data_IF_577375646477
#
_entry.id   IF_577375646477
#
_cell.length_a   1.000
_cell.length_b   1.000
_cell.length_c   1.000
_cell.angle_alpha   90.00
_cell.angle_beta   90.00
_cell.angle_gamma   90.00
#
_symmetry.space_group_name_H-M   'P 1'
#
loop_
_entity.id
_entity.type
_entity.pdbx_description
1 polymer ?
#
# COMPACT_ATOMS: atom_id res chain seq x y z
N UNK A 1 3.04 19.71 78.67
CA UNK A 1 4.22 20.43 78.15
C UNK A 1 4.87 19.31 77.47
N UNK A 2 5.47 18.08 77.67
CA UNK A 2 6.02 16.72 77.44
C UNK A 2 5.45 16.34 75.78
N UNK A 3 4.07 16.66 75.96
CA UNK A 3 3.78 16.06 74.42
C UNK A 3 3.69 17.01 73.71
N UNK A 4 4.20 18.24 73.67
CA UNK A 4 4.17 19.21 72.40
C UNK A 4 5.52 19.02 71.89
N UNK A 5 6.63 18.73 72.80
CA UNK A 5 8.00 18.25 72.01
C UNK A 5 7.89 17.16 70.91
N UNK A 6 7.14 16.21 71.61
CA UNK A 6 6.87 15.00 70.07
C UNK A 6 6.68 15.56 69.09
N UNK A 7 5.59 16.31 69.04
CA UNK A 7 4.99 16.75 67.45
C UNK A 7 5.62 17.52 67.21
N UNK A 8 6.54 18.33 67.58
CA UNK A 8 7.44 19.36 66.78
C UNK A 8 8.96 18.62 66.83
N UNK A 9 9.57 17.50 66.62
CA UNK A 9 10.69 16.34 66.76
C UNK A 9 10.51 15.52 65.70
N UNK A 10 8.55 15.34 65.37
CA UNK A 10 8.38 14.53 64.12
C UNK A 10 8.20 14.97 62.56
N UNK A 11 7.96 16.21 62.83
CA UNK A 11 8.01 17.59 61.50
C UNK A 11 9.27 17.95 61.22
N UNK A 12 10.27 17.18 61.53
CA UNK A 12 11.86 17.28 61.39
C UNK A 12 12.49 16.33 60.18
N UNK A 13 10.88 15.50 59.68
CA UNK A 13 11.77 14.52 59.39
C UNK A 13 11.02 14.47 57.72
N UNK A 14 9.86 15.57 57.58
CA UNK A 14 9.24 15.72 56.22
C UNK A 14 10.01 16.72 55.04
N UNK A 15 11.58 17.02 55.22
CA UNK A 15 12.31 17.31 53.92
C UNK A 15 12.35 16.44 53.05
N UNK A 16 10.76 16.32 52.56
CA UNK A 16 11.46 15.00 51.39
C UNK A 16 12.58 15.79 50.16
N UNK A 17 13.28 15.12 49.59
CA UNK A 17 14.47 15.50 48.19
C UNK A 17 13.35 15.47 47.45
N UNK A 18 12.94 16.90 47.22
CA UNK A 18 12.30 16.77 45.63
C UNK A 18 13.48 16.17 44.19
N UNK A 19 14.56 16.16 44.33
CA UNK A 19 15.83 16.09 42.93
C UNK A 19 16.13 14.61 43.11
N UNK A 20 16.03 13.78 44.23
CA UNK A 20 15.73 12.31 43.82
C UNK A 20 15.01 11.53 43.19
N UNK A 21 13.50 11.89 42.84
CA UNK A 21 12.91 11.16 41.76
C UNK A 21 13.05 11.74 40.64
N UNK A 22 13.50 12.84 40.54
CA UNK A 22 13.49 13.42 38.39
C UNK A 22 15.30 12.22 38.17
N UNK A 23 15.09 11.60 37.95
CA UNK A 23 15.49 10.65 36.95
C UNK A 23 15.97 11.30 35.65
N UNK A 24 16.91 12.34 35.21
CA UNK A 24 17.40 12.44 34.41
C UNK A 24 18.31 11.90 34.04
N UNK A 25 18.10 11.49 32.48
CA UNK A 25 18.70 10.49 31.67
C UNK A 25 19.89 10.46 30.91
N UNK A 26 20.97 10.31 31.95
CA UNK A 26 22.09 11.22 31.48
C UNK A 26 23.29 10.35 31.02
N UNK A 27 22.11 9.23 30.19
CA UNK A 27 22.77 8.27 29.30
C UNK A 27 22.53 8.09 27.72
N UNK A 28 20.92 8.40 28.11
CA UNK A 28 20.41 8.38 26.81
C UNK A 28 20.12 10.58 26.04
N UNK A 29 20.30 10.13 24.54
CA UNK A 29 19.85 11.29 23.98
C UNK A 29 18.00 11.21 24.66
N UNK A 30 17.55 12.35 24.58
CA UNK A 30 16.01 12.11 24.67
C UNK A 30 15.56 12.41 23.28
N UNK A 31 14.58 11.73 23.17
CA UNK A 31 13.92 11.72 21.95
C UNK A 31 13.59 12.72 21.07
N UNK A 32 13.05 14.64 21.97
CA UNK A 32 13.26 15.13 21.42
C UNK A 32 14.76 16.09 21.15
N UNK A 33 15.89 16.05 22.12
CA UNK A 33 17.03 16.11 21.71
C UNK A 33 17.86 15.51 20.58
N UNK A 34 17.35 14.40 20.05
CA UNK A 34 17.41 13.27 19.21
C UNK A 34 17.35 13.61 17.94
N UNK A 35 16.16 13.66 18.01
CA UNK A 35 15.19 14.54 16.55
C UNK A 35 15.52 16.08 16.03
N UNK A 36 16.29 17.07 17.11
CA UNK A 36 17.07 18.54 17.32
C UNK A 36 18.33 18.23 16.55
N UNK A 37 19.10 16.78 16.14
CA UNK A 37 19.56 16.32 15.21
C UNK A 37 19.72 16.31 14.07
N UNK A 38 20.27 16.60 12.78
CA UNK A 38 20.52 16.46 11.48
C UNK A 38 20.01 14.85 11.18
N UNK A 39 21.05 14.02 11.66
CA UNK A 39 20.98 12.25 11.90
C UNK A 39 19.61 11.65 12.23
N UNK A 40 19.23 12.33 13.62
CA UNK A 40 17.75 11.71 14.56
C UNK A 40 16.13 12.37 13.46
N UNK A 41 16.79 13.72 12.66
CA UNK A 41 15.34 14.18 11.74
C UNK A 41 15.33 13.28 10.26
N UNK A 42 16.64 13.01 9.59
CA UNK A 42 16.77 11.70 8.73
C UNK A 42 16.19 10.47 9.36
N UNK A 43 16.56 10.14 10.15
CA UNK A 43 15.91 8.54 11.47
C UNK A 43 14.05 8.60 10.92
N UNK A 44 13.99 9.97 11.41
CA UNK A 44 12.32 10.29 11.57
C UNK A 44 11.76 10.61 10.19
N UNK A 45 12.92 10.75 9.10
CA UNK A 45 11.94 11.13 8.18
C UNK A 45 11.64 9.45 7.38
N UNK A 46 12.74 8.69 7.10
CA UNK A 46 12.66 6.86 7.32
C UNK A 46 11.76 6.49 7.74
N UNK A 47 11.49 6.83 8.74
CA UNK A 47 10.46 6.33 9.77
C UNK A 47 8.68 6.66 9.32
N UNK A 48 8.64 7.85 8.99
CA UNK A 48 7.90 8.20 8.20
C UNK A 48 7.45 7.60 6.63
N UNK A 49 8.47 7.46 5.86
CA UNK A 49 8.30 6.50 4.89
C UNK A 49 8.11 5.21 4.80
N UNK A 50 8.78 4.63 5.87
CA UNK A 50 8.40 3.43 6.48
C UNK A 50 6.96 2.58 6.32
N UNK A 51 6.20 3.89 7.88
CA UNK A 51 5.09 3.51 7.90
C UNK A 51 3.73 3.42 6.27
N UNK A 52 4.01 3.70 5.35
CA UNK A 52 3.71 3.24 4.10
C UNK A 52 3.53 1.94 3.87
N UNK A 53 4.33 1.06 4.34
CA UNK A 53 4.99 -0.35 4.31
C UNK A 53 3.58 -1.17 5.33
N UNK A 54 3.09 -0.27 6.54
CA UNK A 54 2.05 -1.01 7.67
C UNK A 54 1.24 -1.15 6.33
N UNK A 55 0.56 -0.22 5.36
CA UNK A 55 -0.81 -0.20 4.75
C UNK A 55 -0.56 -1.24 3.20
N UNK A 56 0.71 -1.17 2.55
CA UNK A 56 0.67 -2.05 1.24
C UNK A 56 1.86 -2.91 1.51
N UNK A 57 2.33 -3.03 3.05
CA UNK A 57 2.95 -4.77 3.26
C UNK A 57 1.90 -5.85 3.34
N UNK A 58 1.05 -6.08 3.50
CA UNK A 58 0.20 -7.10 4.37
C UNK A 58 -1.23 -7.27 3.30
N UNK A 59 -2.37 -7.57 4.22
CA UNK A 59 -3.25 -7.92 3.63
C UNK A 59 -3.88 -6.99 2.47
N UNK A 60 -4.27 -7.08 1.14
CA UNK A 60 -4.84 -5.78 0.56
C UNK A 60 -6.13 -5.85 0.80
N UNK A 61 -6.93 -6.00 1.51
CA UNK A 61 -8.37 -6.65 1.85
C UNK A 61 -9.29 -4.67 1.18
N UNK A 62 -8.78 -3.71 1.73
CA UNK A 62 -9.50 -2.49 1.54
C UNK A 62 -9.45 -1.74 0.17
N UNK A 63 -8.47 -2.48 -0.64
CA UNK A 63 -8.16 -2.05 -2.17
C UNK A 63 -8.75 -3.04 -2.77
N UNK A 64 -8.59 -4.60 -2.73
CA UNK A 64 -9.42 -5.70 -3.75
C UNK A 64 -10.48 -6.16 -3.14
N UNK A 65 -10.70 -6.78 -1.77
CA UNK A 65 -11.89 -7.41 -1.71
C UNK A 65 -13.59 -6.41 -1.75
N UNK A 66 -14.69 -7.31 -2.23
CA UNK A 66 -15.44 -6.68 -2.37
C UNK A 66 -16.03 -6.15 -3.57
N UNK A 67 -14.55 -6.19 -4.37
CA UNK A 67 -14.76 -5.89 -6.03
C UNK A 67 -15.40 -7.44 -6.96
N UNK A 68 -16.00 -7.55 -7.39
CA UNK A 68 -16.48 -8.44 -8.69
C UNK A 68 -14.98 -8.65 -9.44
N UNK A 69 -14.04 -8.40 -9.06
CA UNK A 69 -12.48 -8.99 -9.94
C UNK A 69 -11.80 -9.95 -9.40
N UNK A 70 -12.08 -10.24 -8.02
CA UNK A 70 -11.53 -11.41 -7.07
C UNK A 70 -12.64 -12.00 -6.33
N UNK A 71 -12.10 -13.63 -6.20
CA UNK A 71 -13.15 -14.47 -5.38
C UNK A 71 -12.00 -15.41 -4.90
N UNK A 72 -12.74 -15.51 -3.70
CA UNK A 72 -12.15 -16.52 -2.61
C UNK A 72 -11.71 -18.38 -3.07
N UNK A 73 -10.52 -18.08 -3.09
CA UNK A 73 -9.72 -19.40 -3.67
C UNK A 73 -9.98 -20.59 -2.98
N UNK A 74 -8.27 -21.14 -2.78
CA UNK A 74 -7.86 -21.94 -1.31
C UNK A 74 -8.59 -21.70 -0.25
N UNK A 75 -8.20 -20.52 0.19
CA UNK A 75 -8.64 -19.59 1.28
C UNK A 75 -9.42 -18.80 1.08
N UNK A 76 -9.89 -18.36 2.15
CA UNK A 76 -11.52 -17.62 2.06
C UNK A 76 -10.86 -15.57 2.06
N UNK A 77 -11.96 -14.96 1.17
CA UNK A 77 -11.81 -13.48 1.29
C UNK A 77 -12.00 -13.39 3.18
N UNK A 78 -12.28 -12.04 3.94
CA UNK A 78 -12.89 -11.89 5.30
C UNK A 78 -14.57 -12.31 4.11
N UNK A 79 -15.17 -12.37 5.07
CA UNK A 79 -16.92 -11.84 4.44
C UNK A 79 -16.94 -10.40 4.78
N UNK A 80 -16.66 -9.91 5.98
CA UNK A 80 -17.71 -8.87 6.29
C UNK A 80 -16.97 -7.99 5.36
N UNK A 81 -15.68 -7.55 4.56
CA UNK A 81 -14.83 -6.57 3.39
C UNK A 81 -15.10 -7.62 1.74
N UNK A 82 -15.32 -8.68 1.80
CA UNK A 82 -15.29 -9.50 0.92
C UNK A 82 -16.27 -9.70 -0.17
N UNK A 83 -17.62 -9.80 0.80
CA UNK A 83 -19.14 -10.13 0.21
C UNK A 83 -19.90 -9.06 0.97
N UNK A 84 -19.20 -8.34 1.72
CA UNK A 84 -20.08 -7.28 2.02
C UNK A 84 -21.19 -7.72 3.97
N UNK A 85 -20.95 -8.92 3.73
CA UNK A 85 -21.94 -10.11 4.59
C UNK A 85 -21.45 -9.96 6.24
N UNK A 86 -22.08 -9.65 6.62
CA UNK A 86 -21.40 -9.86 8.42
C UNK A 86 -20.80 -8.62 8.27
N UNK A 87 -20.68 -7.53 7.97
CA UNK A 87 -19.92 -6.39 8.01
C UNK A 87 -20.41 -4.97 9.50
N UNK A 88 -19.51 -5.41 10.21
CA UNK A 88 -19.73 -5.26 11.76
C UNK A 88 -18.70 -3.75 11.99
N UNK A 89 -18.76 -2.94 12.95
CA UNK A 89 -17.86 -1.57 13.25
C UNK A 89 -16.98 -1.86 14.03
N UNK A 90 -16.67 -3.68 14.78
CA UNK A 90 -15.88 -3.98 15.07
C UNK A 90 -14.55 -4.71 14.08
N UNK A 91 -14.83 -4.54 12.79
CA UNK A 91 -13.67 -5.31 11.45
C UNK A 91 -12.47 -4.81 11.85
N UNK A 92 -12.09 -5.89 11.82
CA UNK A 92 -10.40 -6.19 12.52
C UNK A 92 -9.48 -5.97 11.36
N UNK A 93 -10.01 -5.76 9.86
CA UNK A 93 -8.73 -5.48 8.33
C UNK A 93 -9.35 -3.54 8.60
N UNK A 94 -10.57 -3.31 9.12
CA UNK A 94 -10.81 -2.08 8.80
C UNK A 94 -10.39 -1.19 9.74
N UNK A 95 -10.56 -1.65 10.78
CA UNK A 95 -9.60 -1.28 12.12
C UNK A 95 -7.98 -0.90 12.34
N UNK A 96 -7.70 -1.78 11.53
CA UNK A 96 -5.99 -2.10 11.17
C UNK A 96 -5.68 -0.94 10.58
N UNK A 97 -6.24 -1.11 9.01
CA UNK A 97 -6.14 -0.25 7.52
C UNK A 97 -6.36 1.63 8.90
N UNK A 98 -7.35 1.54 9.35
CA UNK A 98 -7.50 3.55 10.15
C UNK A 98 -6.65 3.47 11.13
N UNK A 99 -6.18 2.44 11.67
CA UNK A 99 -4.95 2.43 12.45
C UNK A 99 -3.30 3.15 11.81
N UNK A 100 -3.49 2.11 10.93
CA UNK A 100 -1.89 2.40 10.44
C UNK A 100 -2.23 3.76 9.50
N UNK A 101 -3.14 4.60 8.97
CA UNK A 101 -2.93 5.68 8.45
C UNK A 101 -2.79 6.84 9.40
N UNK A 102 -3.36 6.41 11.15
CA UNK A 102 -3.34 7.69 11.78
C UNK A 102 -1.95 7.49 12.45
N UNK A 103 -1.50 6.71 12.42
CA UNK A 103 -0.07 6.27 12.89
C UNK A 103 1.24 6.93 11.56
N UNK A 104 0.52 6.96 10.44
CA UNK A 104 1.71 7.29 9.68
C UNK A 104 1.13 9.12 9.77
N UNK A 105 0.26 9.85 9.69
CA UNK A 105 -0.15 11.04 9.88
C UNK A 105 0.47 11.42 11.25
N UNK A 106 0.68 10.86 12.48
CA UNK A 106 1.41 11.13 13.51
C UNK A 106 3.05 11.24 13.42
N UNK A 107 2.65 10.26 12.43
CA UNK A 107 4.97 10.48 12.21
C UNK A 107 5.17 11.89 11.42
N UNK A 108 4.21 11.78 10.30
CA UNK A 108 4.11 12.61 9.54
C UNK A 108 4.28 14.41 9.97
N UNK A 109 3.44 14.41 11.26
CA UNK A 109 3.19 15.28 12.31
C UNK A 109 4.17 15.85 13.06
N UNK A 110 4.84 14.71 13.58
CA UNK A 110 5.93 14.40 13.88
C UNK A 110 7.13 15.15 13.09
N UNK A 111 7.52 15.14 12.34
CA UNK A 111 8.53 14.90 10.96
C UNK A 111 8.57 17.27 10.93
N UNK A 112 6.84 17.16 11.07
CA UNK A 112 6.67 18.99 10.36
C UNK A 112 7.29 19.98 11.22
N UNK A 113 6.79 19.01 12.92
CA UNK A 113 7.05 19.78 13.80
C UNK A 113 8.20 19.86 13.88
N UNK A 114 9.37 18.89 14.35
CA UNK A 114 10.64 19.05 13.76
C UNK A 114 11.45 19.16 12.82
N UNK A 115 11.18 19.74 12.01
CA UNK A 115 11.44 20.59 10.81
C UNK A 115 12.25 21.67 11.08
N UNK A 116 11.33 22.57 11.86
CA UNK A 116 11.43 23.70 12.44
C UNK A 116 12.73 24.09 13.37
N UNK A 117 13.06 22.66 14.13
CA UNK A 117 13.89 22.36 15.29
C UNK A 117 14.65 21.88 15.32
N UNK A 118 15.08 21.36 14.16
CA UNK A 118 16.46 20.13 14.01
C UNK A 118 17.56 21.49 12.93
N UNK A 119 18.80 20.71 13.14
CA UNK A 119 19.90 21.47 12.39
C UNK A 119 19.31 22.17 11.04
N UNK A 120 19.24 23.08 10.54
CA UNK A 120 18.79 23.03 9.79
C UNK A 120 19.77 22.92 8.42
N UNK A 121 19.04 22.53 7.21
CA UNK A 121 20.00 21.93 6.18
C UNK A 121 18.79 22.82 4.78
N UNK A 122 19.58 22.55 3.66
CA UNK A 122 19.13 23.08 2.16
C UNK A 122 18.21 21.87 2.36
N UNK A 123 18.01 20.31 2.51
CA UNK A 123 17.26 19.52 2.52
C UNK A 123 15.94 19.72 3.18
N UNK A 124 15.94 20.48 4.12
CA UNK A 124 14.98 20.92 5.23
C UNK A 124 13.50 20.76 4.96
N UNK A 125 13.40 21.71 3.83
CA UNK A 125 12.40 22.25 3.32
C UNK A 125 11.97 20.79 2.45
N UNK A 126 12.36 20.69 1.32
CA UNK A 126 12.08 19.30 1.03
C UNK A 126 11.36 18.38 1.78
N UNK A 127 11.91 17.87 2.65
CA UNK A 127 11.85 16.75 4.06
C UNK A 127 10.30 17.09 4.64
N UNK A 128 10.01 18.44 4.67
CA UNK A 128 8.96 18.97 5.70
C UNK A 128 7.98 18.91 4.38
N UNK A 129 8.35 19.30 2.82
CA UNK A 129 6.95 18.96 2.30
C UNK A 129 6.61 17.66 1.82
N UNK A 130 7.72 16.65 1.56
CA UNK A 130 7.50 15.22 1.57
C UNK A 130 6.71 14.67 2.75
N UNK A 131 6.70 14.99 4.42
CA UNK A 131 6.11 14.77 5.12
C UNK A 131 4.87 15.02 5.64
N UNK A 132 4.32 16.26 4.26
CA UNK A 132 3.15 17.10 4.36
C UNK A 132 2.80 16.53 3.05
N UNK A 133 3.45 15.86 2.16
CA UNK A 133 2.83 14.82 1.33
C UNK A 133 2.13 13.65 1.92
N UNK A 134 3.18 12.88 2.71
CA UNK A 134 2.92 11.97 3.60
C UNK A 134 1.48 12.03 3.89
N UNK A 135 1.77 12.80 4.70
CA UNK A 135 0.43 12.97 5.37
C UNK A 135 -0.86 13.17 4.54
N UNK A 136 -0.88 14.02 3.20
CA UNK A 136 -1.84 14.28 2.69
C UNK A 136 -2.69 12.88 1.76
N UNK A 137 -1.44 11.77 1.45
CA UNK A 137 -1.72 10.71 1.24
C UNK A 137 -2.22 9.83 1.89
N UNK A 138 -1.99 9.53 3.01
CA UNK A 138 -2.80 9.11 4.37
C UNK A 138 -4.27 9.73 4.44
N UNK A 139 -4.57 10.67 4.31
CA UNK A 139 -5.94 11.23 4.32
C UNK A 139 -6.94 10.93 2.78
N UNK A 140 -5.93 10.92 2.01
CA UNK A 140 -6.33 10.93 0.48
C UNK A 140 -7.26 9.11 0.91
N UNK A 141 -6.20 8.08 1.23
CA UNK A 141 -6.29 6.71 1.42
C UNK A 141 -7.79 6.72 2.86
N UNK A 142 -7.99 7.19 3.52
CA UNK A 142 -9.12 7.49 4.34
C UNK A 142 -9.80 7.85 4.05
N UNK A 143 -10.17 8.87 3.30
CA UNK A 143 -11.52 9.91 2.46
C UNK A 143 -11.75 8.65 1.75
N UNK A 144 -11.02 7.82 1.28
CA UNK A 144 -11.62 6.49 -0.23
C UNK A 144 -12.34 5.72 0.72
N UNK A 145 -12.26 5.31 1.73
CA UNK A 145 -12.48 4.35 2.52
C UNK A 145 -13.81 4.54 3.52
N UNK A 146 -13.77 5.78 3.89
CA UNK A 146 -14.51 6.17 5.22
C UNK A 146 -15.90 7.45 4.84
N UNK A 147 -14.51 7.93 4.25
CA UNK A 147 -15.44 9.80 3.82
C UNK A 147 -14.95 10.40 4.68
N UNK A 148 -15.84 11.08 5.54
CA UNK A 148 -15.36 11.95 6.54
C UNK A 148 -14.54 11.56 7.71
N UNK A 149 -13.14 11.99 7.91
CA UNK A 149 -12.67 11.71 8.97
C UNK A 149 -12.16 12.66 10.17
N UNK A 150 -11.65 12.69 11.08
CA UNK A 150 -10.71 13.82 12.06
C UNK A 150 -9.57 14.28 11.00
N UNK A 151 -9.43 15.25 11.21
CA UNK A 151 -8.31 16.16 10.61
C UNK A 151 -7.37 16.53 11.57
N UNK A 152 -6.08 15.97 11.82
CA UNK A 152 -5.27 16.30 12.96
C UNK A 152 -3.83 16.16 12.46
N UNK A 153 -3.63 18.20 12.42
CA UNK A 153 -2.25 18.41 11.64
C UNK A 153 -1.18 18.88 12.50
N UNK A 154 -1.17 18.42 13.79
CA UNK A 154 -0.16 18.77 14.84
C UNK A 154 -0.23 17.41 15.37
N UNK A 155 1.31 17.72 15.59
CA UNK A 155 1.98 16.69 16.42
C UNK A 155 1.19 16.52 18.32
N UNK A 156 0.52 15.01 18.28
CA UNK A 156 -0.21 15.21 19.67
C UNK A 156 1.29 15.15 20.80
N UNK A 157 1.20 16.49 21.43
CA UNK A 157 2.42 16.47 22.32
C UNK A 157 2.19 15.56 23.86
N UNK A 158 2.82 15.89 25.48
CA UNK A 158 2.81 15.40 25.95
C UNK A 158 1.36 15.07 27.01
N UNK A 159 0.22 15.94 26.32
CA UNK A 159 -1.13 14.99 27.07
C UNK A 159 -1.78 14.53 26.09
N UNK A 160 -2.27 13.73 26.47
CA UNK A 160 -3.41 12.82 25.53
C UNK A 160 -4.77 13.65 25.01
N UNK A 161 -4.54 13.60 23.94
CA UNK A 161 -5.92 14.23 23.58
C UNK A 161 -6.56 13.22 23.17
N UNK A 162 -7.78 13.12 23.53
CA UNK A 162 -9.08 12.44 23.38
C UNK A 162 -10.10 13.09 22.41
N UNK A 163 -10.35 13.65 22.06
CA UNK A 163 -11.53 14.80 21.92
C UNK A 163 -10.98 14.83 19.86
N UNK A 164 -11.30 13.81 18.97
CA UNK A 164 -10.90 13.90 17.65
C UNK A 164 -12.39 14.07 17.42
N UNK A 165 -13.21 15.04 16.68
CA UNK A 165 -14.54 15.38 16.20
C UNK A 165 -14.10 14.89 14.58
N UNK A 166 -15.07 13.81 14.34
CA UNK A 166 -14.95 14.02 12.54
C UNK A 166 -16.05 14.89 11.68
N UNK A 167 -14.65 15.13 10.56
CA UNK A 167 -15.08 16.32 9.66
C UNK A 167 -15.67 15.64 8.53
N UNK A 168 -16.39 16.78 7.91
CA UNK A 168 -17.17 15.88 6.24
C UNK A 168 -15.78 15.66 5.43
N UNK A 169 -16.75 14.60 4.28
CA UNK A 169 -15.74 14.21 3.68
C UNK A 169 -15.09 15.31 2.65
N UNK A 170 -16.24 16.66 2.51
CA UNK A 170 -15.60 17.60 1.36
C UNK A 170 -14.23 18.40 2.44
N UNK A 171 -13.98 18.60 3.93
CA UNK A 171 -13.20 19.26 4.40
C UNK A 171 -11.94 18.41 4.43
N UNK A 172 -11.74 16.94 4.16
CA UNK A 172 -11.22 16.01 4.31
C UNK A 172 -10.32 16.42 2.95
N UNK A 173 -11.11 16.47 1.49
CA UNK A 173 -11.11 17.16 0.59
C UNK A 173 -9.97 17.64 -0.04
N UNK A 174 -10.52 18.97 1.10
CA UNK A 174 -10.10 20.40 0.91
C UNK A 174 -8.78 20.52 1.04
N UNK A 175 -8.58 19.60 2.57
CA UNK A 175 -7.29 19.68 3.11
C UNK A 175 -6.21 18.55 2.16
N UNK A 176 -6.92 17.78 1.88
CA UNK A 176 -5.68 16.87 1.00
C UNK A 176 -5.01 17.92 -0.49
N UNK A 177 -5.94 18.40 -1.07
CA UNK A 177 -5.96 19.22 -2.04
C UNK A 177 -4.95 20.64 -1.84
N UNK A 178 -5.28 21.49 -0.40
CA UNK A 178 -4.90 22.47 0.03
C UNK A 178 -2.96 22.18 0.29
N UNK A 179 -3.18 21.07 1.04
CA UNK A 179 -1.66 20.54 1.46
C UNK A 179 -1.10 19.83 0.43
N UNK A 180 -1.13 19.60 -0.67
CA UNK A 180 -0.59 19.06 -2.03
C UNK A 180 -0.48 20.40 -2.80
N UNK A 181 -1.13 20.97 -3.07
CA UNK A 181 -0.70 22.56 -3.97
C UNK A 181 0.34 22.89 -3.47
N UNK A 182 -0.10 23.11 -1.92
CA UNK A 182 1.11 24.32 -1.13
C UNK A 182 2.46 23.46 -0.89
N UNK A 183 2.84 22.64 -1.37
CA UNK A 183 4.11 21.86 -1.17
C UNK A 183 4.63 21.51 -2.44
N UNK A 184 3.86 21.89 -3.82
CA UNK A 184 3.88 21.23 -4.73
C UNK A 184 5.65 21.93 -5.56
N UNK A 185 6.15 23.14 -5.16
CA UNK A 185 7.27 23.92 -5.19
C UNK A 185 7.83 23.91 -4.61
N UNK A 186 7.93 23.09 -3.16
CA UNK A 186 8.97 22.55 -2.42
C UNK A 186 9.74 21.42 -2.48
N UNK A 187 8.94 20.55 -3.65
CA UNK A 187 9.30 19.19 -4.14
C UNK A 187 10.39 19.53 -5.40
N UNK A 188 11.10 18.70 -5.57
CA UNK A 188 12.03 18.53 -6.75
C UNK A 188 11.23 18.73 -8.16
N UNK A 189 11.00 19.16 -9.27
CA UNK A 189 10.37 19.64 -10.09
C UNK A 189 11.06 18.05 -11.50
N UNK A 190 11.89 17.36 -11.16
CA UNK A 190 12.01 16.28 -11.95
C UNK A 190 12.59 15.33 -10.68
N UNK A 191 12.06 13.87 -10.69
CA UNK A 191 12.74 12.74 -9.80
C UNK A 191 14.21 12.22 -9.36
N UNK A 192 14.59 12.61 -8.25
CA UNK A 192 15.83 12.85 -7.89
C UNK A 192 16.45 11.74 -6.86
N UNK A 193 15.23 11.17 -6.23
CA UNK A 193 15.69 10.17 -5.67
C UNK A 193 14.45 9.02 -5.81
N UNK A 194 14.36 7.71 -5.97
CA UNK A 194 13.79 6.55 -5.82
C UNK A 194 12.49 6.79 -4.90
N UNK A 195 11.42 6.64 -4.69
CA UNK A 195 10.55 6.41 -3.81
C UNK A 195 10.06 7.85 -2.91
N UNK A 196 10.79 8.83 -3.42
CA UNK A 196 10.65 10.50 -2.51
C UNK A 196 9.75 11.34 -3.63
N UNK A 197 8.69 11.89 -3.50
CA UNK A 197 7.66 12.23 -4.11
C UNK A 197 8.48 13.99 -5.13
N UNK A 198 7.70 13.82 -6.43
CA UNK A 198 8.49 14.99 -6.60
C UNK A 198 7.33 15.68 -6.94
N UNK A 199 7.41 17.12 -8.12
CA UNK A 199 6.20 17.76 -8.43
C UNK A 199 5.15 16.73 -9.20
N UNK A 200 5.55 15.35 -9.58
CA UNK A 200 5.09 15.02 -10.93
C UNK A 200 4.31 13.96 -9.95
N UNK A 201 4.65 13.45 -8.85
CA UNK A 201 3.81 12.85 -8.02
C UNK A 201 2.63 13.49 -7.25
N UNK A 202 2.75 14.56 -6.93
CA UNK A 202 2.15 15.81 -6.44
C UNK A 202 0.86 15.96 -7.63
N UNK A 203 1.43 16.46 -8.29
CA UNK A 203 -0.12 16.42 -9.83
C UNK A 203 -0.82 15.18 -10.05
N UNK A 204 -0.09 14.09 -9.74
CA UNK A 204 -0.35 12.52 -10.06
C UNK A 204 -2.15 12.61 -8.77
N UNK A 205 -1.45 12.45 -7.28
CA UNK A 205 -2.15 12.61 -6.42
C UNK A 205 -3.54 13.92 -6.39
N UNK A 206 -2.99 15.25 -7.00
CA UNK A 206 -4.21 15.85 -7.26
C UNK A 206 -5.04 15.99 -7.87
N UNK A 207 -4.74 15.19 -9.11
CA UNK A 207 -5.30 14.36 -10.56
C UNK A 207 -5.99 13.50 -9.97
N UNK A 208 -6.32 12.58 -9.37
CA UNK A 208 -6.89 11.71 -8.46
C UNK A 208 -7.65 12.21 -7.67
N UNK A 209 -7.01 13.11 -6.54
CA UNK A 209 -8.00 13.57 -5.35
C UNK A 209 -9.49 14.68 -6.23
N UNK A 210 -8.95 15.37 -7.48
CA UNK A 210 -10.23 15.78 -7.56
C UNK A 210 -10.84 15.23 -8.53
N UNK A 211 -10.31 14.17 -9.14
CA UNK A 211 -11.22 12.82 -10.20
C UNK A 211 -12.21 12.10 -8.83
N UNK A 212 -11.78 11.94 -7.72
CA UNK A 212 -12.72 11.50 -6.68
C UNK A 212 -13.43 12.18 -5.93
N UNK A 213 -13.23 13.74 -5.99
CA UNK A 213 -14.33 14.37 -5.68
C UNK A 213 -15.23 14.98 -6.34
N UNK A 214 -14.83 14.80 -7.49
CA UNK A 214 -16.25 14.92 -8.50
C UNK A 214 -17.45 14.51 -8.74
N UNK A 215 -16.70 13.28 -8.08
CA UNK A 215 -18.35 12.03 -8.39
C UNK A 215 -18.81 12.27 -6.68
N UNK A 216 -18.49 13.02 -5.98
CA UNK A 216 -18.95 13.29 -4.93
C UNK A 216 -20.61 14.27 -4.77
N UNK A 217 -21.70 14.17 -3.95
CA UNK A 217 -22.65 14.65 -3.69
C UNK A 217 -21.98 16.43 -3.58
N UNK A 218 -21.23 16.43 -3.08
CA UNK A 218 -20.81 18.03 -3.43
C UNK A 218 -19.68 18.45 -3.85
N UNK A 219 -19.21 17.40 -5.45
CA UNK A 219 -18.42 17.67 -6.45
C UNK A 219 -18.82 18.83 -7.46
N UNK A 220 -18.28 19.27 -8.04
CA UNK A 220 -18.94 20.19 -9.19
C UNK A 220 -17.78 19.65 -10.61
N UNK A 221 -18.40 20.33 -11.99
CA UNK A 221 -17.13 20.26 -12.99
C UNK A 221 -16.25 21.14 -12.94
N UNK A 222 -15.83 22.03 -12.05
CA UNK A 222 -14.49 22.62 -11.81
C UNK A 222 -13.59 21.12 -11.52
N UNK A 223 -13.92 20.31 -10.90
CA UNK A 223 -13.07 19.48 -10.39
C UNK A 223 -12.77 18.66 -11.22
N UNK A 224 -13.46 17.83 -12.34
CA UNK A 224 -12.84 17.46 -13.86
C UNK A 224 -12.21 18.38 -14.03
N UNK A 225 -12.36 19.19 -14.19
CA UNK A 225 -11.11 20.18 -15.12
C UNK A 225 -10.03 20.24 -14.49
N UNK A 226 -10.15 20.18 -13.33
CA UNK A 226 -8.85 20.22 -12.33
C UNK A 226 -8.20 19.23 -12.44
N UNK A 227 -9.27 17.93 -12.55
CA UNK A 227 -8.46 16.59 -12.20
C UNK A 227 -7.90 16.49 -13.96
N UNK A 228 -8.25 17.11 -14.63
CA UNK A 228 -8.01 16.91 -15.82
C UNK A 228 -6.20 17.81 -15.85
N UNK A 229 -6.17 18.84 -15.78
CA UNK A 229 -5.55 19.63 -15.92
C UNK A 229 -4.34 19.49 -14.68
N UNK A 230 -4.44 18.67 -13.50
CA UNK A 230 -3.12 17.95 -12.55
C UNK A 230 -2.80 16.28 -13.70
N UNK A 231 -3.37 15.73 -13.79
CA UNK A 231 -2.88 14.64 -14.94
C UNK A 231 -2.06 15.03 -16.09
N UNK A 232 -2.97 16.04 -17.08
CA UNK A 232 -1.79 16.85 -18.00
C UNK A 232 -0.24 17.26 -17.79
N UNK A 233 -0.90 17.61 -16.64
CA UNK A 233 0.82 18.36 -15.95
C UNK A 233 1.65 16.38 -15.49
N UNK A 234 1.07 16.03 -15.23
CA UNK A 234 1.81 14.78 -14.47
C UNK A 234 2.23 14.11 -15.64
N UNK A 235 1.57 13.87 -16.95
CA UNK A 235 1.66 12.95 -18.06
C UNK A 235 3.23 14.18 -18.43
N UNK A 236 2.47 15.31 -18.35
CA UNK A 236 4.02 15.98 -18.91
C UNK A 236 4.62 15.79 -20.37
N UNK A 237 3.84 15.43 -21.30
CA UNK A 237 4.35 15.13 -22.77
C UNK A 237 5.11 13.87 -22.81
N UNK A 238 5.47 12.42 -21.61
CA UNK A 238 5.81 11.54 -21.69
C UNK A 238 5.10 10.22 -22.39
N UNK A 239 5.45 9.97 -23.45
CA UNK A 239 4.85 8.70 -23.53
C UNK A 239 5.46 7.39 -23.29
N UNK A 240 4.20 6.12 -23.22
CA UNK A 240 4.74 5.40 -23.18
C UNK A 240 5.45 4.51 -24.01
N UNK A 241 6.42 4.14 -23.15
CA UNK A 241 7.89 3.44 -23.95
C UNK A 241 7.93 1.71 -24.05
N UNK A 242 7.38 1.21 -22.69
CA UNK A 242 7.63 0.17 -21.88
C UNK A 242 6.15 -0.45 -22.52
N UNK A 243 7.05 -1.58 -23.03
CA UNK A 243 5.47 -3.11 -22.63
C UNK A 243 5.50 -3.30 -21.28
N UNK A 244 3.96 -3.40 -21.33
CA UNK A 244 3.27 -3.63 -20.39
C UNK A 244 3.56 -4.96 -19.56
N UNK A 245 4.26 -6.13 -20.16
CA UNK A 245 4.89 -7.18 -19.44
C UNK A 245 6.34 -6.29 -19.53
N UNK A 246 7.01 -6.06 -19.63
CA UNK A 246 8.42 -5.38 -18.92
C UNK A 246 8.30 -4.11 -18.24
N UNK A 247 7.18 -3.32 -17.87
CA UNK A 247 6.69 -2.60 -16.79
C UNK A 247 6.49 -2.86 -15.73
N UNK A 248 5.92 -4.22 -15.10
CA UNK A 248 6.10 -4.72 -14.07
C UNK A 248 7.09 -5.92 -13.95
N UNK A 249 8.09 -6.04 -14.76
CA UNK A 249 9.24 -7.25 -14.43
C UNK A 249 9.72 -7.15 -13.25
N UNK A 250 9.81 -7.64 -12.17
CA UNK A 250 10.79 -7.55 -10.85
C UNK A 250 12.25 -6.93 -10.92
N UNK A 251 12.83 -7.32 -12.43
CA UNK A 251 14.19 -5.87 -12.39
C UNK A 251 14.02 -4.90 -13.01
N UNK A 252 12.52 -4.36 -12.80
CA UNK A 252 12.25 -2.89 -13.94
C UNK A 252 11.38 -2.33 -13.04
N UNK A 253 11.64 -2.26 -11.49
CA UNK A 253 10.88 -1.82 -10.56
C UNK A 253 11.04 0.13 -10.33
N UNK A 254 12.30 0.46 -12.01
CA UNK A 254 13.26 1.72 -11.06
C UNK A 254 12.52 2.62 -12.46
N UNK A 255 11.88 2.02 -13.24
CA UNK A 255 11.28 2.84 -14.84
C UNK A 255 10.99 3.72 -14.67
N UNK A 256 10.71 4.84 -15.92
CA UNK A 256 10.53 6.34 -16.06
C UNK A 256 9.33 6.20 -15.97
N UNK A 257 7.94 4.80 -16.07
CA UNK A 257 6.35 5.33 -16.12
C UNK A 257 5.99 4.77 -14.82
N UNK A 258 6.83 4.47 -13.58
CA UNK A 258 6.22 4.47 -11.97
C UNK A 258 6.50 6.52 -11.28
N UNK A 259 5.30 6.88 -11.58
CA UNK A 259 5.67 8.15 -10.56
C UNK A 259 5.84 8.24 -9.03
N UNK A 260 5.44 7.21 -8.33
CA UNK A 260 5.61 7.32 -7.23
C UNK A 260 5.55 5.85 -6.86
N UNK A 261 6.50 5.24 -5.49
CA UNK A 261 6.23 4.03 -5.07
C UNK A 261 6.90 3.56 -3.68
N UNK A 262 6.01 2.88 -3.07
CA UNK A 262 6.40 2.53 -1.75
C UNK A 262 7.38 1.35 -1.91
N UNK A 263 8.95 2.32 -1.44
CA UNK A 263 9.92 1.32 -1.52
C UNK A 263 10.15 -0.14 -0.26
N UNK A 264 10.82 -0.86 -0.76
CA UNK A 264 11.12 -2.27 0.00
C UNK A 264 12.12 -2.85 -0.73
N UNK A 265 13.30 -3.36 -0.18
CA UNK A 265 14.48 -3.80 0.62
C UNK A 265 14.86 -4.94 1.18
N UNK A 266 15.33 -5.62 1.01
CA UNK A 266 15.40 -6.80 1.57
C UNK A 266 16.22 -6.65 2.95
N UNK A 267 17.58 -5.55 2.42
CA UNK A 267 18.43 -5.15 3.93
C UNK A 267 17.66 -4.06 4.53
N UNK A 268 16.57 -4.04 4.30
CA UNK A 268 15.29 -2.41 5.13
C UNK A 268 14.56 -3.37 5.62
N UNK A 269 14.75 -4.95 6.25
CA UNK A 269 14.01 -5.62 6.52
C UNK A 269 14.68 -6.53 7.56
N UNK A 270 14.27 -7.05 9.00
CA UNK A 270 14.95 -8.51 9.73
C UNK A 270 14.88 -9.79 9.02
N UNK A 271 13.36 -9.92 8.80
CA UNK A 271 13.24 -11.74 7.87
C UNK A 271 12.72 -10.89 6.52
N UNK A 272 13.24 -11.09 5.17
CA UNK A 272 12.94 -10.79 3.72
C UNK A 272 11.90 -11.77 3.97
N UNK A 273 11.89 -12.87 4.60
CA UNK A 273 10.95 -14.25 4.49
C UNK A 273 9.34 -13.89 5.52
N UNK A 274 9.47 -12.74 6.20
CA UNK A 274 8.17 -12.50 6.89
C UNK A 274 8.07 -11.05 6.84
N UNK A 275 9.17 -10.07 6.74
CA UNK A 275 8.80 -8.84 7.24
C UNK A 275 8.68 -8.02 5.77
N UNK A 276 8.63 -8.22 4.96
CA UNK A 276 8.31 -7.72 3.53
C UNK A 276 7.32 -7.22 3.13
N UNK A 277 6.87 -7.11 1.43
CA UNK A 277 5.78 -7.01 0.97
C UNK A 277 5.67 -8.63 0.28
N UNK A 278 4.19 -8.70 1.76
CA UNK A 278 3.64 -9.92 1.21
C UNK A 278 1.93 -9.91 0.28
N UNK A 279 2.08 -9.02 -0.37
CA UNK A 279 0.67 -8.81 -1.18
C UNK A 279 0.73 -9.90 -2.42
N UNK A 280 1.54 -10.42 -3.17
CA UNK A 280 1.89 -10.38 -3.93
C UNK A 280 0.92 -12.15 -3.65
N UNK A 281 1.54 -12.40 -2.50
CA UNK A 281 0.91 -14.21 -2.00
C UNK A 281 -0.70 -14.02 -1.70
N UNK A 282 -1.22 -13.14 -1.77
CA UNK A 282 -2.76 -13.36 -1.85
C UNK A 282 -3.52 -13.65 -3.08
N UNK A 283 -2.90 -13.18 -4.53
CA UNK A 283 -3.05 -13.36 -5.57
C UNK A 283 -2.35 -14.51 -6.67
N UNK A 284 -3.32 -15.60 -7.36
CA UNK A 284 -2.98 -16.65 -7.59
C UNK A 284 -3.32 -17.86 -7.30
N UNK A 285 -3.27 -18.76 -7.82
CA UNK A 285 -3.39 -20.74 -7.35
C UNK A 285 -2.00 -20.89 -6.67
N UNK A 286 -2.79 -21.81 -5.59
CA UNK A 286 -1.37 -22.59 -4.73
C UNK A 286 -1.32 -24.17 -6.04
N UNK A 287 0.10 -24.06 -6.29
CA UNK A 287 0.70 -24.82 -6.96
C UNK A 287 1.59 -26.27 -6.53
N UNK A 288 1.66 -25.88 -4.96
CA UNK A 288 2.73 -26.87 -3.99
C UNK A 288 3.23 -26.17 -3.25
N UNK A 289 4.38 -26.59 -2.61
CA UNK A 289 5.08 -26.49 -1.38
C UNK A 289 6.68 -25.60 -2.27
N UNK A 290 7.25 -24.83 -1.22
CA UNK A 290 8.55 -23.83 -2.03
C UNK A 290 9.35 -24.64 -2.54
N UNK A 291 9.62 -26.51 -2.14
CA UNK A 291 10.40 -27.42 -2.47
C UNK A 291 10.18 -27.77 -3.41
N UNK A 292 8.94 -27.33 -3.91
CA UNK A 292 8.72 -27.79 -5.65
C UNK A 292 9.33 -27.07 -6.60
N UNK A 293 9.58 -25.64 -6.48
CA UNK A 293 9.96 -24.73 -6.80
C UNK A 293 9.16 -23.75 -7.04
N UNK A 294 7.91 -23.65 -6.28
CA UNK A 294 6.21 -22.94 -6.52
C UNK A 294 6.72 -21.97 -5.91
N UNK A 295 6.16 -20.63 -6.35
CA UNK A 295 5.70 -19.53 -5.55
C UNK A 295 4.68 -19.98 -4.62
N UNK A 296 5.27 -19.54 -3.02
CA UNK A 296 4.10 -19.32 -1.94
C UNK A 296 2.65 -17.93 -2.60
N UNK A 297 1.93 -18.60 -2.34
CA UNK A 297 0.58 -18.22 -2.82
C UNK A 297 -0.67 -18.51 -1.51
N UNK A 298 -1.18 -17.54 -1.01
CA UNK A 298 -2.66 -18.26 0.01
C UNK A 298 -3.94 -18.26 -0.79
N UNK A 299 -3.78 -18.36 -2.20
CA UNK A 299 -4.81 -17.81 -3.37
C UNK A 299 -6.19 -17.40 -2.39
N UNK A 300 -6.53 -16.09 -1.33
CA UNK A 300 -7.63 -15.58 -1.57
C UNK A 300 -7.70 -14.78 -1.95
N UNK A 301 -7.66 -13.95 -2.98
CA UNK A 301 -8.11 -13.31 -3.99
C UNK A 301 -7.24 -13.73 -5.82
N UNK A 302 -8.28 -14.69 -5.89
CA UNK A 302 -7.88 -15.85 -7.46
C UNK A 302 -8.86 -14.76 -8.26
N UNK A 303 -8.42 -14.28 -9.62
CA UNK A 303 -9.01 -13.31 -10.66
C UNK A 303 -10.71 -14.25 -11.13
N UNK A 304 -11.66 -13.40 -10.97
CA UNK A 304 -12.84 -14.03 -11.36
C UNK A 304 -12.82 -14.59 -12.74
N UNK A 305 -14.03 -14.88 -13.57
CA UNK A 305 -13.86 -15.24 -14.89
C UNK A 305 -14.31 -13.96 -15.30
N UNK A 306 -14.75 -12.81 -15.03
CA UNK A 306 -15.50 -11.32 -15.20
C UNK A 306 -14.00 -10.83 -15.69
N UNK A 307 -13.24 -10.63 -14.26
CA UNK A 307 -11.86 -10.20 -14.52
C UNK A 307 -11.14 -10.63 -16.10
N UNK A 308 -11.11 -11.61 -16.30
CA UNK A 308 -10.50 -12.27 -17.41
C UNK A 308 -11.67 -11.84 -18.81
N UNK A 309 -12.78 -11.54 -18.96
CA UNK A 309 -13.35 -11.18 -19.80
C UNK A 309 -13.55 -9.48 -20.20
N UNK A 310 -12.78 -8.00 -19.64
CA UNK A 310 -12.49 -7.21 -19.12
C UNK A 310 -11.38 -7.27 -20.95
N UNK A 311 -10.49 -8.22 -20.84
CA UNK A 311 -9.82 -7.81 -22.26
C UNK A 311 -9.83 -9.22 -23.32
N UNK A 312 -9.14 -8.60 -25.03
CA UNK A 312 -9.78 -8.96 -25.84
C UNK A 312 -8.65 -9.97 -26.45
N UNK A 313 -9.02 -10.29 -27.54
CA UNK A 313 -7.44 -11.12 -28.04
C UNK A 313 -6.98 -10.06 -29.06
N UNK A 314 -5.75 -10.06 -28.82
CA UNK A 314 -4.29 -8.97 -29.38
C UNK A 314 -4.18 -8.05 -27.78
N UNK A 315 -5.14 -8.16 -26.80
CA UNK A 315 -4.33 -7.10 -26.05
C UNK A 315 -2.97 -7.62 -25.07
N UNK A 316 -2.08 -6.62 -25.45
CA UNK A 316 -0.61 -7.40 -24.34
C UNK A 316 -0.90 -7.22 -23.08
N UNK A 317 -1.95 -6.48 -22.37
CA UNK A 317 -1.85 -6.17 -20.88
C UNK A 317 -2.28 -7.94 -20.17
N UNK A 318 -3.22 -9.06 -21.39
CA UNK A 318 -3.62 -9.83 -20.30
C UNK A 318 -2.56 -10.60 -19.81
N UNK A 319 -1.73 -11.27 -21.21
CA UNK A 319 -0.44 -12.31 -20.79
C UNK A 319 0.60 -10.99 -19.63
N UNK A 320 0.60 -10.43 -19.47
CA UNK A 320 1.35 -9.57 -18.71
C UNK A 320 0.72 -9.25 -16.89
N UNK A 321 -0.81 -9.72 -16.85
CA UNK A 321 -1.58 -9.73 -15.91
C UNK A 321 -1.75 -10.92 -15.32
N UNK A 322 -1.89 -11.99 -16.45
CA UNK A 322 -1.62 -13.24 -16.02
C UNK A 322 -1.03 -14.11 -16.45
N UNK A 323 -0.86 -15.38 -15.69
CA UNK A 323 0.15 -16.75 -16.07
C UNK A 323 -0.55 -17.71 -16.61
N UNK A 324 -0.90 -17.12 -18.02
CA UNK A 324 -1.52 -18.10 -18.86
C UNK A 324 -1.13 -19.93 -19.03
N UNK A 325 0.03 -19.95 -19.03
CA UNK A 325 0.98 -21.20 -18.98
C UNK A 325 1.26 -21.33 -18.23
N UNK A 326 1.34 -22.23 -16.80
CA UNK A 326 1.89 -22.69 -15.47
C UNK A 326 2.51 -23.67 -16.16
N UNK A 327 4.08 -23.38 -15.82
CA UNK A 327 5.14 -24.98 -16.01
C UNK A 327 5.20 -25.61 -14.40
N UNK A 328 5.77 -26.55 -14.82
CA UNK A 328 5.48 -27.55 -13.65
C UNK A 328 6.46 -27.08 -12.55
N UNK A 329 7.42 -26.64 -12.33
CA UNK A 329 7.88 -25.48 -11.47
C UNK A 329 7.45 -24.18 -11.77
N UNK A 330 6.91 -23.43 -10.85
CA UNK A 330 6.60 -21.79 -11.04
C UNK A 330 7.88 -20.82 -11.49
N UNK A 331 8.68 -21.16 -10.47
CA UNK A 331 10.25 -20.36 -11.21
C UNK A 331 10.93 -20.76 -12.22
N UNK A 332 10.87 -21.66 -12.98
CA UNK A 332 10.72 -22.06 -14.42
C UNK A 332 10.91 -21.24 -15.33
N UNK A 333 9.77 -20.66 -15.41
CA UNK A 333 9.37 -19.14 -16.37
C UNK A 333 10.43 -18.05 -16.04
N UNK A 334 11.00 -17.81 -15.12
CA UNK A 334 11.42 -16.46 -14.50
C UNK A 334 13.26 -17.19 -14.70
N UNK A 335 13.62 -18.20 -14.07
CA UNK A 335 14.55 -18.55 -13.89
C UNK A 335 15.54 -19.35 -15.37
N UNK A 336 14.47 -20.05 -16.61
CA UNK A 336 14.55 -21.23 -16.94
C UNK A 336 14.00 -20.37 -18.82
N UNK A 337 14.00 -18.90 -18.96
CA UNK A 337 13.25 -17.91 -20.34
C UNK A 337 13.64 -18.82 -21.75
N UNK A 338 14.80 -19.51 -21.34
CA UNK A 338 15.86 -19.91 -22.64
C UNK A 338 15.22 -21.53 -22.99
N UNK A 339 14.84 -22.17 -22.09
CA UNK A 339 14.22 -23.28 -21.98
C UNK A 339 13.09 -23.84 -21.95
N UNK A 340 12.56 -22.53 -21.89
CA UNK A 340 10.60 -22.82 -21.85
C UNK A 340 9.57 -23.94 -22.57
N UNK A 341 10.38 -23.74 -24.29
CA UNK A 341 9.67 -24.30 -24.97
C UNK A 341 10.00 -26.19 -25.16
N UNK A 342 10.89 -26.55 -24.48
CA UNK A 342 11.16 -27.93 -23.70
C UNK A 342 10.38 -27.90 -22.51
N UNK A 343 10.46 -27.12 -21.51
CA UNK A 343 9.74 -27.53 -20.25
C UNK A 343 8.71 -27.73 -20.20
N UNK A 344 8.05 -29.21 -19.81
CA UNK A 344 6.07 -29.00 -19.13
C UNK A 344 5.16 -28.18 -19.37
N UNK A 345 4.30 -27.89 -19.89
CA UNK A 345 3.54 -26.80 -19.08
C UNK A 345 2.51 -27.50 -18.36
N UNK A 346 2.29 -27.44 -17.05
CA UNK A 346 1.26 -28.47 -16.47
C UNK A 346 -0.02 -27.68 -16.46
N UNK A 347 -0.66 -26.53 -16.29
CA UNK A 347 -1.52 -26.05 -16.37
C UNK A 347 -1.53 -25.03 -17.25
N UNK A 348 -2.42 -25.01 -18.25
CA UNK A 348 -3.28 -23.79 -19.21
C UNK A 348 -4.18 -23.53 -19.21
N UNK A 349 -4.72 -22.48 -18.97
CA UNK A 349 -5.39 -21.41 -18.87
C UNK A 349 -5.75 -20.69 -19.76
N UNK A 350 -6.93 -20.96 -21.13
CA UNK A 350 -6.91 -20.74 -22.44
C UNK A 350 -7.43 -18.84 -22.46
N UNK A 351 -7.43 -17.98 -22.31
CA UNK A 351 -8.17 -17.03 -22.82
C UNK A 351 -9.78 -17.59 -23.42
N UNK A 352 -10.56 -16.65 -23.32
CA UNK A 352 -12.02 -16.92 -23.82
C UNK A 352 -11.78 -16.92 -25.23
N UNK A 353 -11.37 -15.73 -26.31
CA UNK A 353 -10.70 -15.77 -27.35
C UNK A 353 -10.39 -17.63 -28.09
N UNK A 354 -9.30 -17.94 -27.29
CA UNK A 354 -8.37 -19.58 -27.64
C UNK A 354 -9.30 -20.87 -27.17
N UNK A 355 -10.37 -20.87 -26.52
CA UNK A 355 -10.80 -21.76 -25.94
C UNK A 355 -11.00 -23.14 -27.05
N UNK A 356 -11.61 -22.82 -28.17
CA UNK A 356 -11.27 -23.37 -29.06
C UNK A 356 -10.82 -24.14 -29.60
N UNK A 357 -9.39 -23.72 -29.64
CA UNK A 357 -8.55 -24.27 -30.54
C UNK A 357 -6.94 -24.80 -29.63
N UNK A 358 -7.31 -24.91 -28.69
CA UNK A 358 -6.83 -26.07 -27.24
C UNK A 358 -6.50 -27.24 -27.57
N UNK A 359 -7.08 -27.76 -28.86
CA UNK A 359 -6.18 -28.90 -29.24
C UNK A 359 -5.10 -29.09 -30.44
N UNK A 360 -5.13 -27.76 -30.80
CA UNK A 360 -4.40 -27.64 -32.00
C UNK A 360 -3.16 -27.25 -30.77
N UNK A 361 -3.17 -25.84 -30.09
CA UNK A 361 -2.26 -25.76 -28.92
C UNK A 361 -1.52 -26.74 -28.37
N UNK A 362 -1.83 -27.76 -28.26
CA UNK A 362 -1.23 -29.16 -27.31
C UNK A 362 -0.98 -29.93 -28.56
N UNK A 363 -1.45 -29.69 -29.42
CA UNK A 363 -0.85 -30.80 -30.54
C UNK A 363 0.81 -29.80 -30.89
N UNK A 364 0.62 -28.59 -30.83
CA UNK A 364 1.65 -27.95 -31.72
C UNK A 364 3.21 -28.42 -30.63
N UNK A 365 3.27 -28.29 -29.40
CA UNK A 365 4.28 -28.97 -28.62
C UNK A 365 3.85 -30.13 -27.92
N UNK A 366 5.14 -31.32 -28.22
CA UNK A 366 4.71 -32.33 -27.38
C UNK A 366 5.06 -32.45 -25.77
N UNK A 367 5.82 -30.95 -25.61
CA UNK A 367 5.63 -31.05 -23.77
C UNK A 367 4.72 -30.73 -23.40
N UNK A 368 3.22 -30.17 -24.11
CA UNK A 368 2.19 -29.95 -23.43
C UNK A 368 1.00 -31.19 -23.61
N UNK A 369 1.27 -32.34 -23.91
CA UNK A 369 0.72 -33.79 -24.21
C UNK A 369 -0.16 -33.97 -22.84
N UNK A 370 0.54 -33.60 -21.50
CA UNK A 370 -0.14 -33.72 -20.04
C UNK A 370 -0.63 -32.43 -19.55
N UNK A 371 -0.73 -30.97 -20.07
CA UNK A 371 -0.74 -30.31 -19.71
C UNK A 371 -2.58 -30.84 -19.46
N UNK A 372 -2.77 -29.92 -18.24
CA UNK A 372 -5.02 -29.75 -17.76
C UNK A 372 -4.88 -28.13 -18.14
N UNK A 373 -5.68 -27.96 -19.06
CA UNK A 373 -6.56 -27.18 -19.68
C UNK A 373 -7.54 -26.97 -18.57
N UNK A 374 -7.85 -25.36 -18.04
CA UNK A 374 -8.78 -24.72 -18.04
C UNK A 374 -9.36 -24.12 -17.84
N UNK A 375 -10.28 -23.85 -19.00
CA UNK A 375 -10.99 -23.00 -20.11
C UNK A 375 -11.54 -21.50 -19.02
N UNK A 376 -11.01 -20.47 -19.46
CA UNK A 376 -12.07 -19.35 -18.97
C UNK A 376 -13.14 -19.11 -19.12
N UNK A 377 -13.91 -19.91 -18.90
CA UNK A 377 -15.46 -20.07 -19.40
C UNK A 377 -16.00 -20.58 -18.28
N UNK A 378 -17.68 -19.76 -18.38
CA UNK A 378 -18.94 -20.22 -17.59
C UNK A 378 -18.75 -21.66 -17.49
N UNK A 379 -18.97 -22.03 -16.06
CA UNK A 379 -19.48 -23.52 -15.73
C UNK A 379 -18.19 -24.91 -16.39
N UNK A 380 -17.12 -24.30 -16.25
CA UNK A 380 -15.99 -25.14 -16.36
C UNK A 380 -15.76 -25.90 -15.53
N UNK A 381 -14.93 -26.74 -15.81
CA UNK A 381 -14.58 -27.74 -14.66
C UNK A 381 -13.75 -27.67 -13.91
N UNK A 382 -13.11 -27.65 -12.03
CA UNK A 382 -11.96 -27.77 -12.10
C UNK A 382 -10.93 -28.61 -12.50
N UNK A 383 -10.07 -28.45 -11.90
CA UNK A 383 -8.88 -29.48 -11.92
C UNK A 383 -9.18 -31.03 -11.28
N UNK A 384 -10.01 -30.91 -10.82
CA UNK A 384 -10.67 -31.46 -10.04
C UNK A 384 -12.18 -32.72 -10.19
N UNK A 385 -12.56 -32.28 -11.43
CA UNK A 385 -13.92 -32.07 -12.42
C UNK A 385 -14.74 -32.04 -11.51
N UNK A 386 -14.40 -30.43 -11.13
CA UNK A 386 -16.05 -30.60 -10.25
C UNK A 386 -16.39 -28.95 -10.91
N UNK A 387 -17.99 -28.52 -10.94
CA UNK A 387 -17.96 -27.58 -11.80
C UNK A 387 -17.63 -26.51 -11.20
N UNK A 388 -17.36 -25.19 -11.70
CA UNK A 388 -17.00 -24.19 -11.27
C UNK A 388 -19.03 -23.21 -11.27
N UNK A 389 -18.96 -23.00 -9.81
CA UNK A 389 -20.60 -22.08 -9.88
C UNK A 389 -20.15 -20.88 -9.52
N UNK A 390 -20.10 -19.83 -9.91
CA UNK A 390 -20.60 -18.54 -9.15
C UNK A 390 -21.60 -18.60 -8.81
N UNK A 391 -21.74 -18.61 -7.26
CA UNK A 391 -23.00 -18.43 -6.35
C UNK A 391 -22.98 -16.90 -6.53
N UNK A 392 -23.07 -15.66 -6.98
CA UNK A 392 -22.91 -14.87 -6.38
C UNK A 392 -24.80 -14.58 -5.10
N UNK A 393 -23.97 -14.45 -3.65
CA UNK A 393 -24.71 -14.53 -2.89
C UNK A 393 -25.21 -13.04 -2.50
#
# INVERSE_FOLDING_TARGET
MKKISYILFTLLFLSGCSDFLDQDNKSNVTTDEFYKTKVGYESLMNTAYSSLRSVYGKEPWLFSAGTDLYASGRNRVPDGVGSYSNLIDQDANVASFYKACYAGIQLANTAIHYAVLTEQTDMISQYKAEARFIRAFYYYLLVQQFGGVAIVEKMILDEPEYNFPRESAEKVYNFIITEMEDIKDSLPAKYSSLGRPDQRAVNHFLAKTYLCRGYETFGSSADFENAAKYADMAINGQNLTISFYDLFWPTNEKNEEIIWSVQYDPSSVSDPSKDGNMQQSFFGTYLGGSNEGHKYTTSNLTPTLRLHQLYTEGDSRYEGTFMVEIYNRYYDFYTKSAELNTTMVRYYYPPVWEVADTAAWRAANSTRAKTIIIPMQEQTLTATGKPTTYNAA
#
